data_IF_236240995627
#
_entry.id   IF_236240995627
#
_cell.length_a   1.000
_cell.length_b   1.000
_cell.length_c   1.000
_cell.angle_alpha   90.00
_cell.angle_beta   90.00
_cell.angle_gamma   90.00
#
_symmetry.space_group_name_H-M   'P 1'
#
loop_
_entity.id
_entity.type
_entity.pdbx_description
1 polymer ?
#
# COMPACT_ATOMS: atom_id res chain seq x y z
N UNK A 1 6.51 10.94 -37.63
CA UNK A 1 5.07 10.16 -37.33
C UNK A 1 5.09 8.92 -36.23
N UNK A 2 4.52 9.28 -35.17
CA UNK A 2 4.64 8.26 -34.04
C UNK A 2 2.92 7.65 -33.96
N UNK A 3 3.05 6.40 -33.75
CA UNK A 3 2.02 5.02 -33.70
C UNK A 3 1.55 5.16 -32.38
N UNK A 4 0.67 4.57 -32.07
CA UNK A 4 0.09 4.31 -30.55
C UNK A 4 -0.40 3.10 -31.06
N UNK A 5 0.43 2.04 -29.93
CA UNK A 5 0.05 0.61 -29.86
C UNK A 5 -1.00 0.80 -28.78
N UNK A 6 -2.41 -0.20 -29.42
CA UNK A 6 -3.65 -0.51 -29.15
C UNK A 6 -3.51 -1.93 -28.12
N UNK A 7 -4.15 -2.03 -26.92
CA UNK A 7 -4.44 -3.64 -26.93
C UNK A 7 -5.35 -4.30 -27.77
N UNK A 8 -4.69 -5.23 -28.41
CA UNK A 8 -5.41 -5.69 -29.37
C UNK A 8 -4.54 -5.85 -30.59
N UNK A 9 -3.38 -5.04 -30.94
CA UNK A 9 -2.09 -5.35 -31.70
C UNK A 9 -2.80 -4.19 -32.85
N UNK A 10 -3.17 -3.34 -32.51
CA UNK A 10 -4.15 -2.14 -33.75
C UNK A 10 -2.73 -0.90 -33.61
N UNK A 11 -2.00 -0.56 -34.35
CA UNK A 11 -1.89 0.37 -34.39
C UNK A 11 -2.75 2.43 -35.22
N UNK A 12 -2.45 2.96 -34.47
CA UNK A 12 -3.01 4.28 -34.78
C UNK A 12 -2.42 5.18 -34.50
N UNK A 13 -1.78 5.75 -35.67
CA UNK A 13 -1.21 7.20 -36.12
C UNK A 13 -1.32 8.46 -35.77
N UNK A 14 -0.65 8.81 -34.30
CA UNK A 14 -0.81 10.28 -33.77
C UNK A 14 0.25 11.43 -34.34
N UNK A 15 -0.84 12.16 -35.00
CA UNK A 15 -0.15 13.14 -35.82
C UNK A 15 -0.45 14.63 -34.58
N UNK A 16 0.79 15.19 -33.87
CA UNK A 16 0.70 15.54 -32.33
C UNK A 16 -0.25 16.65 -32.84
N UNK A 17 -0.82 17.80 -34.08
CA UNK A 17 -1.31 18.67 -34.11
C UNK A 17 -3.16 18.47 -34.15
N UNK A 18 -3.50 16.86 -34.11
CA UNK A 18 -4.46 16.65 -33.97
C UNK A 18 -4.81 16.49 -32.23
N UNK A 19 -4.07 16.34 -31.61
CA UNK A 19 -4.30 15.70 -30.66
C UNK A 19 -4.03 16.79 -29.38
N UNK A 20 -3.38 17.92 -30.16
CA UNK A 20 -2.93 19.08 -28.82
C UNK A 20 -5.11 19.37 -28.72
N UNK A 21 -5.91 19.28 -29.16
CA UNK A 21 -7.16 19.72 -28.58
C UNK A 21 -8.32 18.39 -28.14
N UNK A 22 -7.05 17.36 -28.07
CA UNK A 22 -8.38 16.09 -27.92
C UNK A 22 -8.26 16.72 -26.20
N UNK A 23 -10.14 16.30 -25.13
CA UNK A 23 -10.35 16.23 -24.33
C UNK A 23 -10.49 15.25 -23.79
N UNK A 24 -10.00 15.09 -22.12
CA UNK A 24 -11.05 13.21 -21.50
C UNK A 24 -12.02 13.55 -21.18
N UNK A 25 -12.97 12.85 -21.17
CA UNK A 25 -14.30 12.71 -20.52
C UNK A 25 -14.01 11.64 -19.55
N UNK A 26 -14.65 11.54 -18.53
CA UNK A 26 -14.81 11.02 -17.30
C UNK A 26 -16.07 10.64 -17.07
N UNK A 27 -16.55 9.50 -17.43
CA UNK A 27 -17.90 9.15 -17.01
C UNK A 27 -18.14 7.77 -16.16
N UNK A 28 -18.48 7.45 -14.92
CA UNK A 28 -18.03 6.31 -14.60
C UNK A 28 -17.39 5.78 -14.14
N UNK A 29 -15.61 6.25 -13.86
CA UNK A 29 -14.97 5.44 -13.74
C UNK A 29 -14.18 4.78 -14.97
N UNK A 30 -14.74 5.33 -16.67
CA UNK A 30 -14.22 5.27 -17.69
C UNK A 30 -13.36 6.61 -17.84
N UNK A 31 -12.37 6.34 -18.80
CA UNK A 31 -11.55 7.88 -19.22
C UNK A 31 -11.94 7.48 -20.60
N UNK A 32 -12.20 8.26 -21.53
CA UNK A 32 -12.85 8.09 -22.74
C UNK A 32 -12.03 9.02 -23.76
N UNK A 33 -11.06 8.88 -24.37
CA UNK A 33 -10.62 10.03 -25.40
C UNK A 33 -11.50 10.59 -26.44
N UNK A 34 -11.98 11.45 -26.36
CA UNK A 34 -12.83 12.18 -27.52
C UNK A 34 -12.26 13.11 -28.57
N UNK A 35 -11.98 12.79 -29.60
CA UNK A 35 -11.59 14.20 -30.79
C UNK A 35 -12.29 14.47 -31.03
N UNK A 36 -12.31 15.69 -31.27
CA UNK A 36 -13.07 17.05 -31.65
C UNK A 36 -14.05 16.56 -32.73
N UNK A 37 -14.07 15.72 -33.80
CA UNK A 37 -14.93 14.88 -34.58
C UNK A 37 -16.49 14.24 -33.69
N UNK A 38 -15.92 14.00 -32.82
CA UNK A 38 -17.39 13.18 -32.26
C UNK A 38 -17.00 11.82 -32.11
N UNK A 39 -16.02 11.06 -33.07
CA UNK A 39 -15.69 9.71 -32.64
C UNK A 39 -14.89 9.11 -31.73
N UNK A 40 -15.52 8.08 -31.05
CA UNK A 40 -14.87 7.63 -30.08
C UNK A 40 -13.63 6.45 -29.88
N UNK A 41 -12.94 7.19 -29.72
CA UNK A 41 -11.49 6.92 -29.25
C UNK A 41 -11.18 5.25 -28.64
N UNK A 42 -10.10 4.69 -28.49
CA UNK A 42 -9.91 3.37 -27.95
C UNK A 42 -10.06 3.79 -26.32
N UNK A 43 -11.00 3.10 -25.53
CA UNK A 43 -11.17 3.29 -24.33
C UNK A 43 -10.34 2.39 -23.33
N UNK A 44 -9.07 3.40 -22.90
CA UNK A 44 -8.21 2.61 -21.88
C UNK A 44 -9.07 1.62 -20.70
N UNK A 45 -8.89 0.46 -20.73
CA UNK A 45 -9.39 -0.56 -19.38
C UNK A 45 -8.69 0.08 -18.62
N UNK A 46 -9.49 -0.30 -17.07
CA UNK A 46 -9.46 0.06 -15.93
C UNK A 46 -7.89 -0.79 -15.65
N UNK A 47 -7.32 -0.18 -14.38
CA UNK A 47 -7.11 -0.72 -13.60
C UNK A 47 -5.29 -0.45 -13.22
N UNK A 48 -5.32 0.47 -12.60
CA UNK A 48 -4.31 1.01 -11.61
C UNK A 48 -4.79 1.11 -10.26
N UNK A 49 -5.55 1.80 -9.55
CA UNK A 49 -5.99 2.26 -8.32
C UNK A 49 -7.07 1.06 -7.80
N UNK A 50 -7.48 0.05 -8.70
CA UNK A 50 -8.69 -1.26 -8.09
C UNK A 50 -7.91 -1.86 -7.89
N UNK A 51 -7.03 -2.23 -8.28
CA UNK A 51 -5.55 -3.83 -7.93
C UNK A 51 -5.36 -3.61 -6.72
N UNK A 52 -4.10 -2.54 -6.15
CA UNK A 52 -3.67 -1.98 -5.37
C UNK A 52 -4.82 -1.68 -4.16
N UNK A 53 -5.43 -1.34 -4.35
CA UNK A 53 -7.20 -1.61 -3.28
C UNK A 53 -7.29 -2.93 -3.16
N UNK A 54 -7.25 -4.23 -3.58
CA UNK A 54 -7.74 -5.50 -3.57
C UNK A 54 -6.46 -6.09 -2.94
N UNK A 55 -5.61 -6.20 -3.63
CA UNK A 55 -4.43 -6.82 -2.88
C UNK A 55 -4.26 -6.68 -1.46
N UNK A 56 -4.19 -4.74 -1.82
CA UNK A 56 -3.38 -4.05 -0.89
C UNK A 56 -4.49 -4.34 0.37
N UNK A 57 -6.32 -4.35 0.36
CA UNK A 57 -6.83 -4.90 1.05
C UNK A 57 -6.84 -5.77 1.69
N UNK A 58 -6.59 -7.16 0.98
CA UNK A 58 -6.42 -8.87 1.57
C UNK A 58 -4.65 -8.58 2.53
N UNK A 59 -4.39 -7.96 1.55
CA UNK A 59 -2.38 -8.02 2.71
C UNK A 59 -3.04 -7.42 4.26
N UNK A 60 -3.80 -6.05 4.21
CA UNK A 60 -4.15 -5.17 5.21
C UNK A 60 -5.18 -6.28 6.15
N UNK A 61 -5.87 -7.10 5.98
CA UNK A 61 -6.74 -7.86 6.69
C UNK A 61 -5.59 -8.96 7.12
N UNK A 62 -5.16 -9.54 6.31
CA UNK A 62 -3.92 -10.35 6.70
C UNK A 62 -2.82 -10.07 7.66
N UNK A 63 -2.33 -8.82 7.63
CA UNK A 63 -1.34 -8.38 8.71
C UNK A 63 -2.53 -8.42 9.96
N UNK A 64 -3.49 -7.82 9.79
CA UNK A 64 -4.29 -6.94 10.74
C UNK A 64 -4.27 -8.53 11.42
N UNK A 65 -4.80 -9.52 11.03
CA UNK A 65 -5.09 -11.15 11.74
C UNK A 65 -3.73 -11.38 12.08
N UNK A 66 -2.89 -11.79 11.54
CA UNK A 66 -1.26 -12.18 11.65
C UNK A 66 -0.78 -11.39 13.08
N UNK A 67 -1.20 -10.06 12.89
CA UNK A 67 -0.33 -9.04 14.05
C UNK A 67 -1.41 -9.62 15.45
N UNK A 68 -2.95 -9.57 15.06
CA UNK A 68 -3.44 -9.92 16.40
C UNK A 68 -3.71 -11.19 16.88
N UNK A 69 -3.39 -12.43 16.24
CA UNK A 69 -2.80 -13.87 16.22
C UNK A 69 -1.18 -13.50 17.48
N UNK A 70 -0.45 -12.74 16.58
CA UNK A 70 0.91 -12.77 17.56
C UNK A 70 0.80 -12.12 18.53
N UNK A 71 0.06 -11.09 19.20
CA UNK A 71 -0.23 -10.44 20.30
C UNK A 71 -0.97 -11.54 21.37
N UNK A 72 -2.24 -12.40 20.71
CA UNK A 72 -3.08 -13.15 21.45
C UNK A 72 -1.97 -14.42 21.66
N UNK A 73 -1.64 -14.41 21.40
CA UNK A 73 0.16 -15.75 22.08
C UNK A 73 1.12 -15.18 22.46
N UNK A 74 1.08 -13.98 22.08
CA UNK A 74 2.29 -13.30 23.07
C UNK A 74 1.90 -13.26 24.52
N UNK A 75 0.08 -13.07 24.56
CA UNK A 75 -0.89 -12.60 25.93
C UNK A 75 -0.77 -14.42 26.45
N UNK A 76 -1.01 -15.19 25.96
CA UNK A 76 -0.92 -16.78 26.21
C UNK A 76 0.25 -17.46 27.15
N UNK A 77 1.11 -16.75 26.46
CA UNK A 77 2.62 -17.12 27.27
C UNK A 77 3.12 -16.42 28.52
N UNK A 78 1.75 -14.96 28.89
CA UNK A 78 2.07 -13.90 29.86
C UNK A 78 2.84 -12.86 29.91
N UNK A 79 2.70 -12.12 28.35
CA UNK A 79 3.17 -10.90 28.33
C UNK A 79 1.90 -9.96 28.58
N UNK A 80 1.66 -9.39 29.33
CA UNK A 80 0.60 -8.84 29.75
C UNK A 80 0.24 -7.39 29.30
N UNK A 81 0.94 -6.95 28.34
CA UNK A 81 1.05 -5.63 27.28
C UNK A 81 0.85 -4.63 28.31
N UNK A 82 0.74 -4.39 29.72
CA UNK A 82 0.30 -2.98 30.25
C UNK A 82 1.05 -1.67 29.56
N UNK A 83 -0.05 -0.52 29.92
CA UNK A 83 0.64 0.54 29.76
C UNK A 83 1.10 1.38 31.02
N UNK A 84 2.12 1.47 30.85
CA UNK A 84 2.94 1.85 31.97
C UNK A 84 2.02 3.13 32.56
N UNK A 85 2.03 3.23 34.22
CA UNK A 85 0.77 3.84 35.23
C UNK A 85 -0.42 3.39 35.45
N UNK A 86 -0.32 1.34 35.56
CA UNK A 86 -1.45 0.38 36.05
C UNK A 86 -3.11 0.81 35.31
N UNK A 87 -2.72 1.28 33.88
CA UNK A 87 -4.06 1.23 32.51
C UNK A 87 -3.97 -0.11 32.79
N UNK A 88 -5.42 -0.33 32.22
CA UNK A 88 -6.06 -1.71 31.70
C UNK A 88 -5.24 -2.11 30.51
N UNK A 89 -5.24 -3.89 30.48
CA UNK A 89 -4.59 -4.71 29.22
C UNK A 89 -4.96 -3.89 28.01
N UNK A 90 -3.85 -3.69 27.11
CA UNK A 90 -4.16 -3.57 26.03
C UNK A 90 -5.05 -4.54 25.41
N UNK A 91 -6.45 -4.20 24.80
CA UNK A 91 -7.53 -5.12 23.90
C UNK A 91 -6.77 -5.85 22.67
N UNK A 92 -6.84 -6.68 22.39
CA UNK A 92 -6.83 -7.39 21.10
C UNK A 92 -6.95 -6.77 19.72
N UNK A 93 -8.25 -5.84 20.20
CA UNK A 93 -8.75 -4.98 19.02
C UNK A 93 -7.87 -3.77 18.98
N UNK A 94 -6.88 -3.18 19.86
CA UNK A 94 -6.32 -1.95 19.87
C UNK A 94 -4.75 -2.47 18.67
N UNK A 95 -4.27 -3.72 19.01
CA UNK A 95 -3.41 -3.99 17.81
C UNK A 95 -3.84 -4.26 16.41
N UNK A 96 -5.08 -4.50 15.91
CA UNK A 96 -6.11 -4.87 14.93
C UNK A 96 -5.85 -3.39 14.19
N UNK A 97 -6.71 -2.68 15.07
CA UNK A 97 -6.75 -0.77 14.41
C UNK A 97 -5.65 -0.28 14.16
N UNK A 98 -4.46 -0.45 15.46
CA UNK A 98 -3.34 0.19 14.60
C UNK A 98 -2.58 -0.39 13.77
N UNK A 99 -2.56 -1.35 13.49
CA UNK A 99 -1.96 -2.06 12.66
C UNK A 99 -3.11 -2.03 10.80
N UNK A 100 -4.42 -1.81 11.30
CA UNK A 100 -4.81 -1.61 10.16
C UNK A 100 -4.76 0.03 9.40
N UNK A 101 -4.87 1.01 10.44
CA UNK A 101 -4.22 2.48 10.46
C UNK A 101 -2.94 2.58 9.13
N UNK A 102 -1.98 1.91 10.11
CA UNK A 102 -0.42 1.64 9.37
C UNK A 102 -0.41 0.88 8.41
N UNK A 103 -1.12 0.02 7.88
CA UNK A 103 -1.62 -0.29 6.79
C UNK A 103 -1.88 0.45 5.20
N UNK A 104 -3.04 1.16 5.72
CA UNK A 104 -3.63 2.04 4.96
C UNK A 104 -2.68 3.37 4.55
N UNK A 105 -1.96 3.85 5.66
CA UNK A 105 -0.92 4.84 5.08
C UNK A 105 0.37 4.49 4.44
N UNK A 106 0.80 3.13 4.57
CA UNK A 106 1.83 2.65 4.24
C UNK A 106 0.84 2.62 2.37
N UNK A 107 -0.25 2.02 2.04
CA UNK A 107 -0.66 1.96 0.82
C UNK A 107 -0.97 3.57 0.48
N UNK A 108 -1.08 4.66 0.80
CA UNK A 108 -1.24 6.16 0.31
C UNK A 108 0.00 6.31 -0.18
N UNK A 109 1.55 6.26 0.71
CA UNK A 109 2.82 6.13 0.57
C UNK A 109 3.17 5.35 -0.98
N UNK A 110 2.36 4.46 -1.39
CA UNK A 110 2.88 3.48 -1.83
C UNK A 110 2.39 4.57 -3.47
N UNK A 111 0.79 4.48 -3.39
CA UNK A 111 0.10 5.05 -4.54
C UNK A 111 0.36 6.38 -4.49
N UNK A 112 0.97 7.62 -3.52
CA UNK A 112 1.61 8.61 -4.17
C UNK A 112 3.59 8.48 -4.59
N UNK A 113 3.84 7.25 -4.55
CA UNK A 113 5.39 7.37 -5.44
C UNK A 113 4.90 6.40 -6.52
N UNK A 114 4.17 5.86 -6.76
CA UNK A 114 3.67 5.35 -7.92
C UNK A 114 3.06 6.75 -9.16
N UNK A 115 2.87 7.44 -8.37
CA UNK A 115 2.19 8.66 -9.15
C UNK A 115 3.04 10.10 -9.55
N UNK A 116 4.49 9.80 -8.20
CA UNK A 116 5.45 10.94 -8.40
C UNK A 116 6.22 10.25 -8.62
N UNK A 117 7.00 9.70 -8.47
CA UNK A 117 8.36 8.75 -8.28
C UNK A 117 8.43 8.06 -10.16
N UNK A 118 10.12 8.41 -10.76
CA UNK A 118 10.58 7.14 -11.55
C UNK A 118 10.52 6.29 -10.87
N UNK A 119 11.19 5.91 -9.55
CA UNK A 119 11.80 4.80 -9.16
C UNK A 119 10.42 4.18 -8.18
N UNK A 120 8.98 3.80 -8.41
CA UNK A 120 8.17 3.63 -6.98
C UNK A 120 8.67 2.44 -5.61
N UNK A 121 8.65 1.72 -6.67
CA UNK A 121 9.07 -0.02 -5.66
C UNK A 121 10.32 0.43 -4.87
N UNK A 122 11.37 0.77 -5.50
CA UNK A 122 12.65 1.72 -4.60
C UNK A 122 12.52 1.92 -3.71
N UNK A 123 11.83 3.62 -3.82
CA UNK A 123 11.73 4.18 -2.86
C UNK A 123 10.68 4.16 -1.89
N UNK A 124 9.63 2.88 -2.39
CA UNK A 124 8.88 3.26 -1.46
C UNK A 124 9.06 1.62 -0.14
N UNK A 125 9.95 0.69 -0.65
CA UNK A 125 10.76 0.35 0.06
C UNK A 125 11.75 0.78 1.24
N UNK A 126 12.61 1.94 0.99
CA UNK A 126 13.50 2.50 1.41
C UNK A 126 12.53 3.60 2.63
N UNK A 127 11.66 3.86 1.99
CA UNK A 127 10.70 4.39 3.27
C UNK A 127 9.86 3.96 4.27
N UNK A 128 9.76 2.64 3.82
CA UNK A 128 9.06 1.49 4.75
C UNK A 128 9.84 1.03 5.58
N UNK A 129 11.17 0.14 4.93
CA UNK A 129 11.97 0.10 6.31
C UNK A 129 12.81 0.95 6.97
N UNK A 130 12.86 2.22 6.70
CA UNK A 130 13.13 3.54 7.76
C UNK A 130 11.78 3.55 8.69
N UNK A 131 10.72 3.53 8.21
CA UNK A 131 9.23 4.25 9.08
C UNK A 131 9.57 3.13 9.93
N UNK A 132 9.84 1.33 9.58
CA UNK A 132 9.87 0.50 10.33
C UNK A 132 10.61 0.44 11.69
N UNK A 133 11.96 0.54 11.32
CA UNK A 133 13.59 1.00 12.13
C UNK A 133 12.94 1.94 13.08
N UNK A 134 12.34 3.49 12.52
CA UNK A 134 12.24 3.95 13.30
C UNK A 134 11.05 3.72 14.32
N UNK A 135 10.03 2.75 14.23
CA UNK A 135 8.75 2.30 14.98
C UNK A 135 9.37 1.06 16.17
N UNK A 136 10.66 0.78 15.64
CA UNK A 136 11.40 -0.21 16.74
C UNK A 136 11.89 0.66 17.90
N UNK A 137 12.20 1.92 17.76
CA UNK A 137 12.66 2.52 18.51
C UNK A 137 11.93 2.66 20.01
N UNK A 138 10.87 3.16 19.93
CA UNK A 138 10.04 3.84 21.24
C UNK A 138 9.88 2.03 21.97
N UNK A 139 10.11 0.77 21.56
CA UNK A 139 9.51 -0.75 22.09
C UNK A 139 11.22 -0.67 22.97
N UNK A 140 12.61 -0.33 22.30
CA UNK A 140 13.41 -0.87 22.72
C UNK A 140 14.21 0.23 24.03
N UNK A 141 13.44 1.42 24.10
CA UNK A 141 13.43 2.86 25.06
C UNK A 141 12.61 2.55 26.43
N UNK A 142 11.10 1.87 25.81
CA UNK A 142 9.96 1.65 26.85
C UNK A 142 10.27 1.41 28.25
N UNK A 143 11.35 0.37 28.81
CA UNK A 143 11.90 0.55 30.27
C UNK A 143 11.28 -1.54 30.34
N UNK A 144 10.57 -1.71 29.45
CA UNK A 144 10.18 -3.05 29.29
C UNK A 144 10.86 -3.94 29.87
N UNK A 145 10.32 -5.30 30.03
CA UNK A 145 10.89 -6.58 30.32
C UNK A 145 11.87 -6.93 29.17
N UNK A 146 12.32 -8.16 29.04
CA UNK A 146 12.95 -8.69 27.76
C UNK A 146 11.46 -9.15 26.75
N UNK A 147 10.87 -10.14 27.85
CA UNK A 147 9.84 -10.46 26.88
C UNK A 147 8.70 -10.04 25.90
N UNK A 148 8.18 -8.71 26.91
CA UNK A 148 7.22 -7.87 26.50
C UNK A 148 8.09 -6.91 25.38
N UNK A 149 9.25 -6.14 25.73
CA UNK A 149 10.26 -5.74 24.42
C UNK A 149 10.24 -6.74 22.86
N UNK A 150 10.23 -7.87 23.51
CA UNK A 150 10.63 -9.05 22.08
C UNK A 150 9.56 -9.00 21.13
N UNK A 151 8.35 -8.90 22.01
CA UNK A 151 6.74 -9.30 21.36
C UNK A 151 6.73 -7.49 20.72
N UNK A 152 6.72 -6.25 21.54
CA UNK A 152 6.62 -5.46 20.99
C UNK A 152 7.13 -4.89 19.67
N UNK A 153 8.61 -5.69 19.29
CA UNK A 153 9.35 -6.04 17.87
C UNK A 153 8.38 -6.92 17.19
N UNK A 154 8.48 -7.77 17.59
CA UNK A 154 7.68 -8.76 16.75
C UNK A 154 6.16 -8.21 16.64
N UNK A 155 5.39 -7.49 16.91
CA UNK A 155 4.56 -6.87 16.67
C UNK A 155 4.44 -5.72 15.28
N UNK A 156 5.58 -5.48 15.66
CA UNK A 156 5.78 -4.00 14.09
C UNK A 156 6.68 -4.77 12.96
N UNK A 157 7.44 -5.84 13.02
CA UNK A 157 7.19 -6.82 12.09
C UNK A 157 6.78 -7.44 11.41
N UNK A 158 6.16 -8.22 11.92
CA UNK A 158 5.08 -9.20 11.62
C UNK A 158 4.17 -8.55 11.01
N UNK A 159 3.26 -7.04 10.55
CA UNK A 159 3.02 -6.74 9.52
C UNK A 159 3.98 -5.77 8.67
N UNK A 160 4.94 -5.52 8.88
CA UNK A 160 6.13 -5.19 7.68
C UNK A 160 6.79 -6.15 6.83
N UNK A 161 6.62 -7.41 7.28
CA UNK A 161 7.12 -8.71 6.74
C UNK A 161 5.79 -9.13 5.55
N UNK A 162 4.46 -8.55 6.05
CA UNK A 162 3.26 -9.02 5.11
C UNK A 162 2.90 -7.68 4.20
N UNK A 163 3.02 -6.28 4.30
CA UNK A 163 2.72 -5.25 3.52
C UNK A 163 4.31 -4.89 2.89
N UNK A 164 5.17 -4.86 3.50
CA UNK A 164 6.45 -4.00 2.49
C UNK A 164 6.37 -5.41 1.28
N UNK A 165 6.80 -6.51 1.30
CA UNK A 165 7.11 -7.21 0.19
C UNK A 165 5.70 -7.23 -0.92
N UNK A 166 4.25 -7.52 -0.39
CA UNK A 166 3.16 -7.14 -1.27
C UNK A 166 3.48 -6.06 -1.86
N UNK A 167 3.02 -4.95 -1.72
CA UNK A 167 2.95 -3.12 -1.65
C UNK A 167 4.21 -3.48 -2.85
N UNK A 168 5.56 -3.41 -2.46
CA UNK A 168 6.18 -3.39 -3.58
C UNK A 168 6.64 -4.89 -4.88
N UNK A 169 6.19 -5.61 -4.90
CA UNK A 169 6.21 -6.25 -5.80
C UNK A 169 5.05 -5.57 -6.63
N UNK A 170 3.77 -5.31 -5.91
CA UNK A 170 2.98 -4.93 -6.58
C UNK A 170 3.42 -3.64 -7.66
N UNK A 171 4.04 -2.76 -7.53
CA UNK A 171 4.62 -1.62 -7.79
C UNK A 171 5.33 -1.75 -8.54
N UNK A 172 6.43 -2.84 -8.61
CA UNK A 172 7.62 -3.22 -10.03
C UNK A 172 6.44 -3.81 -11.10
N UNK A 173 5.54 -4.73 -10.75
CA UNK A 173 5.05 -5.35 -12.19
C UNK A 173 3.50 -4.48 -12.38
N UNK A 174 3.74 -2.88 -12.64
CA UNK A 174 3.50 -1.84 -12.77
C UNK A 174 4.64 -0.88 -13.35
N UNK A 175 5.44 -1.00 -13.23
CA UNK A 175 6.56 -0.11 -13.66
C UNK A 175 7.52 -0.77 -15.06
N UNK A 176 7.24 -2.32 -14.95
CA UNK A 176 7.94 -3.06 -16.42
C UNK A 176 7.03 -3.39 -17.08
#
# INVERSE_FOLDING_TARGET
MWTLALRGGARVAVVAAEWCDAFGVVTRGRVQLELHHGEPGPVLGRDAGFWLRGTGFIATLAAMVATTLAAALAQAVGVDFEVPDGGETIPLSGFAVVTGFFSIVGIVIAVALLRWSARPAERFVWTAVSLTAISLVPPLLSGANTATTTALLGLHLVPATVMIPTLARSLRTRTE
#
